data_IF_593614131396
#
_entry.id   IF_593614131396
#
_cell.length_a   1.000
_cell.length_b   1.000
_cell.length_c   1.000
_cell.angle_alpha   90.00
_cell.angle_beta   90.00
_cell.angle_gamma   90.00
#
_symmetry.space_group_name_H-M   'P 1'
#
loop_
_entity.id
_entity.type
_entity.pdbx_description
1 polymer ?
#
# COMPACT_ATOMS: atom_id res chain seq x y z
N UNK A 1 -24.30 -7.12 18.58
CA UNK A 1 -23.98 -6.83 17.57
C UNK A 1 -23.93 -6.52 17.83
N UNK A 2 -24.38 -6.56 18.02
CA UNK A 2 -23.24 -6.34 16.80
C UNK A 2 -22.99 -6.55 17.06
N UNK A 3 -22.20 -6.33 17.42
CA UNK A 3 -21.97 -6.13 17.36
C UNK A 3 -21.59 -7.16 16.97
N UNK A 4 -22.23 -7.32 16.85
CA UNK A 4 -21.86 -7.42 16.47
C UNK A 4 -22.27 -7.02 15.87
N UNK A 5 -22.22 -6.87 15.34
CA UNK A 5 -22.50 -6.71 14.55
C UNK A 5 -22.14 -6.85 14.47
N UNK A 6 -21.51 -6.50 13.88
CA UNK A 6 -21.21 -5.74 13.58
C UNK A 6 -20.61 -6.47 13.62
N UNK A 7 -20.60 -6.11 13.67
CA UNK A 7 -19.45 -6.75 12.93
C UNK A 7 -19.35 -7.40 11.97
N UNK A 8 -19.58 -8.09 11.52
CA UNK A 8 -19.46 -8.40 10.88
C UNK A 8 -20.03 -8.29 10.27
N UNK A 9 -20.43 -7.90 10.20
CA UNK A 9 -20.55 -7.72 8.93
C UNK A 9 -19.74 -7.05 8.08
N UNK A 10 -19.56 -6.46 8.06
CA UNK A 10 -19.08 -5.70 7.36
C UNK A 10 -17.72 -6.40 7.14
N UNK A 11 -18.17 -7.20 6.81
CA UNK A 11 -16.75 -7.67 7.05
C UNK A 11 -16.54 -8.24 5.58
N UNK A 12 -16.90 -8.37 5.34
CA UNK A 12 -16.81 -8.81 3.86
C UNK A 12 -16.30 -8.34 2.97
N UNK A 13 -16.29 -6.87 3.13
CA UNK A 13 -15.05 -6.23 2.37
C UNK A 13 -13.85 -6.52 2.69
N UNK A 14 -13.60 -6.88 3.89
CA UNK A 14 -12.53 -7.50 4.19
C UNK A 14 -12.12 -8.33 4.40
N UNK A 15 -13.13 -9.21 3.99
CA UNK A 15 -12.24 -10.75 4.42
C UNK A 15 -11.50 -10.67 3.85
N UNK A 16 -10.52 -11.34 4.56
CA UNK A 16 -9.91 -12.32 3.26
C UNK A 16 -9.41 -11.64 2.44
N UNK A 17 -8.33 -11.13 1.93
CA UNK A 17 -7.67 -10.49 1.27
C UNK A 17 -6.33 -10.97 1.49
N UNK A 18 -6.10 -11.96 1.14
CA UNK A 18 -4.86 -13.27 1.54
C UNK A 18 -3.67 -13.25 0.24
N UNK A 19 -2.80 -13.02 0.83
CA UNK A 19 -1.55 -13.19 -0.49
C UNK A 19 -2.06 -14.05 -1.87
N UNK A 20 -2.94 -14.77 -1.69
CA UNK A 20 -3.33 -15.91 -3.21
C UNK A 20 -4.19 -15.05 -3.60
N UNK A 21 -4.84 -13.99 -3.09
CA UNK A 21 -5.45 -13.05 -4.13
C UNK A 21 -4.84 -12.15 -4.68
N UNK A 22 -3.18 -11.91 -4.56
CA UNK A 22 -2.06 -10.95 -4.91
C UNK A 22 -1.10 -11.44 -5.67
N UNK A 23 -0.59 -10.45 -6.48
CA UNK A 23 -0.04 -10.70 -7.41
C UNK A 23 1.41 -9.82 -7.55
N UNK A 24 2.92 -10.67 -6.79
CA UNK A 24 4.28 -9.72 -7.22
C UNK A 24 4.12 -9.68 -8.35
N UNK A 25 4.34 -8.11 -8.63
CA UNK A 25 4.38 -7.85 -10.00
C UNK A 25 6.35 -7.65 -10.33
N UNK A 26 6.75 -7.44 -9.04
CA UNK A 26 8.20 -7.21 -9.69
C UNK A 26 9.23 -8.63 -9.56
N UNK A 27 10.62 -8.38 -9.64
CA UNK A 27 11.18 -9.19 -10.01
C UNK A 27 11.80 -9.83 -8.79
N UNK A 28 11.45 -8.84 -7.21
CA UNK A 28 12.11 -9.34 -5.80
C UNK A 28 10.87 -9.41 -5.32
N UNK A 29 10.98 -10.69 -4.90
CA UNK A 29 9.58 -11.31 -3.72
C UNK A 29 9.77 -10.43 -2.30
N UNK A 30 8.81 -10.44 -1.99
CA UNK A 30 8.88 -9.48 -0.61
C UNK A 30 9.42 -10.96 0.77
N UNK A 31 9.68 -10.45 1.69
CA UNK A 31 10.05 -10.93 2.31
C UNK A 31 8.54 -11.23 3.89
N UNK A 32 9.02 -11.90 4.41
CA UNK A 32 7.95 -12.41 5.07
C UNK A 32 7.08 -11.22 6.19
N UNK A 33 8.44 -10.33 6.64
CA UNK A 33 8.00 -9.14 7.33
C UNK A 33 7.40 -8.54 6.18
N UNK A 34 7.77 -7.92 5.16
CA UNK A 34 6.95 -7.05 4.05
C UNK A 34 5.61 -7.94 3.76
N UNK A 35 5.17 -9.24 3.53
CA UNK A 35 4.06 -9.31 2.90
C UNK A 35 3.31 -9.03 4.55
N UNK A 36 3.68 -9.28 6.14
CA UNK A 36 2.93 -8.98 7.47
C UNK A 36 2.84 -7.10 6.92
N UNK A 37 3.61 -6.29 6.98
CA UNK A 37 3.71 -5.51 6.46
C UNK A 37 2.04 -4.63 5.82
N UNK A 38 2.58 -5.47 4.19
CA UNK A 38 1.28 -5.08 3.22
C UNK A 38 0.00 -5.24 3.74
N UNK A 39 0.09 -6.62 4.12
CA UNK A 39 -1.12 -6.75 4.50
C UNK A 39 -1.74 -6.67 6.00
N UNK A 40 -1.07 -5.79 7.02
CA UNK A 40 -1.92 -4.81 7.84
C UNK A 40 -2.15 -3.38 7.06
N UNK A 41 -1.31 -3.10 6.84
CA UNK A 41 -1.47 -1.88 5.64
C UNK A 41 -2.61 -1.93 4.86
N UNK A 42 -3.07 -3.01 4.05
CA UNK A 42 -3.77 -3.21 3.60
C UNK A 42 -5.71 -3.33 4.15
N UNK A 43 -5.45 -3.57 5.32
CA UNK A 43 -6.86 -3.62 6.05
C UNK A 43 -6.90 -2.25 6.30
N UNK A 44 -6.26 -1.58 6.54
CA UNK A 44 -6.07 -0.47 7.27
C UNK A 44 -6.40 1.20 6.12
N UNK A 45 -5.65 0.65 5.46
CA UNK A 45 -5.93 1.61 3.92
C UNK A 45 -7.68 2.12 3.55
N UNK A 46 -8.07 0.98 3.47
CA UNK A 46 -9.70 0.75 3.86
C UNK A 46 -10.33 1.93 4.13
N UNK A 47 -9.70 1.92 5.50
CA UNK A 47 -10.68 3.17 5.97
C UNK A 47 -10.43 4.17 6.43
N UNK A 48 -9.26 4.91 5.18
CA UNK A 48 -8.64 6.17 5.36
C UNK A 48 -9.15 7.24 4.12
N UNK A 49 -9.39 8.17 4.09
CA UNK A 49 -10.04 8.78 3.32
C UNK A 49 -9.21 8.78 2.45
N UNK A 50 -9.61 8.83 1.00
CA UNK A 50 -8.94 8.85 -0.80
C UNK A 50 -8.25 10.51 -0.35
N UNK A 51 -6.78 10.58 -0.91
CA UNK A 51 -6.54 9.71 -1.89
C UNK A 51 -5.83 8.89 -0.44
N UNK A 52 -5.44 7.93 -0.33
CA UNK A 52 -4.89 7.29 1.12
C UNK A 52 -3.17 6.46 0.65
N UNK A 53 -2.37 6.80 1.19
CA UNK A 53 -1.36 5.96 1.09
C UNK A 53 -0.85 6.22 2.89
N UNK A 54 -0.65 4.66 3.06
CA UNK A 54 0.06 4.47 4.83
C UNK A 54 1.18 3.53 4.33
N UNK A 55 2.24 4.09 5.46
CA UNK A 55 2.98 3.53 5.70
C UNK A 55 3.12 2.22 7.03
N UNK A 56 3.23 1.25 6.42
CA UNK A 56 2.84 0.02 7.98
C UNK A 56 4.49 -0.93 8.00
N UNK A 57 4.68 -1.37 8.75
CA UNK A 57 5.13 -2.29 9.26
C UNK A 57 4.36 -3.67 9.86
N UNK A 58 4.89 -4.97 10.47
CA UNK A 58 3.96 -5.91 10.50
C UNK A 58 3.24 -5.47 11.80
N UNK A 59 3.54 -4.95 12.75
CA UNK A 59 2.49 -4.32 14.24
C UNK A 59 1.79 -3.28 13.85
N UNK A 60 1.99 -1.64 13.34
CA UNK A 60 1.79 -0.92 13.15
C UNK A 60 1.28 0.19 12.04
N UNK A 61 0.76 0.87 12.14
CA UNK A 61 0.99 1.82 11.04
C UNK A 61 2.09 2.87 11.39
N UNK A 62 2.94 3.19 10.37
CA UNK A 62 3.79 4.29 11.00
C UNK A 62 3.91 5.30 10.17
N UNK A 63 3.31 6.03 9.28
CA UNK A 63 3.19 7.02 8.71
C UNK A 63 1.60 6.68 8.12
N UNK A 64 1.09 8.06 7.54
CA UNK A 64 -0.16 8.34 7.26
C UNK A 64 -0.59 9.56 6.11
N UNK A 65 -0.87 9.60 5.06
CA UNK A 65 -0.99 10.26 4.04
C UNK A 65 -2.70 10.13 3.87
N UNK A 66 -3.32 11.34 3.93
CA UNK A 66 -4.74 11.26 3.10
C UNK A 66 -5.12 12.43 2.60
N UNK A 67 -6.34 12.33 1.97
CA UNK A 67 -6.93 13.37 1.55
C UNK A 67 -6.49 14.19 0.78
N UNK A 68 -5.21 14.19 0.32
CA UNK A 68 -4.44 15.37 -0.96
C UNK A 68 -5.33 14.51 -2.37
N UNK A 69 -5.11 15.81 -3.28
CA UNK A 69 -5.40 15.70 -4.74
C UNK A 69 -4.99 14.66 -5.60
N UNK A 70 -3.54 14.46 -5.12
CA UNK A 70 -2.89 13.28 -5.93
C UNK A 70 -1.91 12.50 -5.15
N UNK A 71 -2.05 11.01 -5.95
CA UNK A 71 -1.02 10.29 -4.79
C UNK A 71 0.10 10.37 -4.28
N UNK A 72 1.48 11.29 -5.21
CA UNK A 72 2.76 11.50 -4.89
C UNK A 72 2.47 12.47 -3.58
N UNK A 73 1.62 13.53 -3.17
CA UNK A 73 1.18 14.31 -2.42
C UNK A 73 0.95 13.55 -0.87
N UNK A 74 -0.12 12.49 -1.58
CA UNK A 74 -0.26 11.42 0.31
C UNK A 74 0.97 10.57 0.23
N UNK A 75 1.60 10.38 -0.57
CA UNK A 75 3.04 9.60 -0.02
C UNK A 75 4.08 10.76 0.56
N UNK A 76 4.18 11.77 0.13
CA UNK A 76 5.17 12.85 0.80
C UNK A 76 4.62 12.65 2.25
N UNK A 77 3.81 13.08 2.30
CA UNK A 77 3.03 13.18 4.10
C UNK A 77 3.35 12.03 4.60
N UNK A 78 3.05 10.90 4.18
CA UNK A 78 2.89 9.67 4.88
C UNK A 78 4.81 9.69 5.29
N UNK A 79 5.00 9.69 4.37
CA UNK A 79 6.57 9.93 4.43
C UNK A 79 7.81 10.32 5.74
N UNK A 80 7.12 11.83 5.34
CA UNK A 80 7.62 12.80 6.11
C UNK A 80 7.08 12.68 7.56
N UNK A 81 5.95 11.90 7.94
CA UNK A 81 5.06 11.67 9.02
C UNK A 81 5.69 10.47 9.39
N UNK A 82 6.50 9.71 8.97
CA UNK A 82 6.92 8.60 9.37
C UNK A 82 7.91 8.18 10.75
N UNK A 83 7.32 7.47 11.59
CA UNK A 83 8.15 7.25 13.29
C UNK A 83 9.15 6.27 12.62
N UNK A 84 9.42 5.60 11.37
CA UNK A 84 10.63 4.53 11.06
C UNK A 84 10.10 4.08 9.61
N UNK A 85 11.08 4.21 9.11
CA UNK A 85 11.73 3.57 7.68
C UNK A 85 12.28 2.52 7.63
N UNK A 86 12.48 1.42 7.18
CA UNK A 86 13.06 0.26 7.09
C UNK A 86 13.27 -0.40 6.26
N UNK A 87 13.25 -1.43 5.63
CA UNK A 87 13.42 -2.34 4.91
C UNK A 87 12.01 -3.58 5.30
N UNK A 88 11.47 -2.95 6.25
CA UNK A 88 10.45 -3.86 6.56
C UNK A 88 9.20 -3.50 6.28
N UNK A 89 9.15 -1.72 5.98
CA UNK A 89 7.54 -1.07 5.92
C UNK A 89 7.48 -0.67 4.76
N UNK A 90 6.28 -1.05 4.65
CA UNK A 90 5.64 -1.38 3.19
C UNK A 90 4.74 0.11 3.35
N UNK A 91 5.06 0.59 1.94
CA UNK A 91 3.90 1.72 1.01
C UNK A 91 2.89 1.33 0.79
N UNK A 92 1.07 1.35 1.24
CA UNK A 92 0.65 0.69 1.01
C UNK A 92 -0.64 2.18 0.37
N UNK A 93 -0.68 2.21 -0.78
CA UNK A 93 -1.80 2.55 -1.57
C UNK A 93 -3.15 2.01 -1.55
N UNK A 94 -4.44 2.97 -1.45
CA UNK A 94 -5.53 2.54 -1.81
C UNK A 94 -5.85 2.89 -3.69
N UNK A 95 -5.55 3.60 -4.27
CA UNK A 95 -5.42 3.36 -5.59
C UNK A 95 -4.12 3.11 -6.66
N UNK A 96 -4.37 2.67 -7.79
CA UNK A 96 -3.14 2.40 -8.51
C UNK A 96 -2.42 4.20 -8.74
N UNK A 97 -1.22 3.75 -8.95
CA UNK A 97 -0.27 4.75 -9.55
C UNK A 97 -0.51 5.46 -10.63
N UNK A 98 -0.69 7.05 -11.22
CA UNK A 98 -0.61 7.18 -12.33
C UNK A 98 0.56 7.44 -13.17
N UNK A 99 1.40 7.23 -12.59
CA UNK A 99 3.17 7.05 -13.27
C UNK A 99 3.74 6.57 -12.03
N UNK A 100 5.35 6.64 -12.66
CA UNK A 100 6.39 5.78 -11.85
C UNK A 100 7.02 6.82 -10.57
N UNK A 101 6.09 8.32 -10.71
CA UNK A 101 6.79 9.52 -9.52
C UNK A 101 6.78 8.92 -7.95
N UNK A 102 5.99 8.43 -7.33
CA UNK A 102 5.78 7.83 -6.12
C UNK A 102 6.45 6.66 -5.77
N UNK A 103 6.49 5.80 -7.17
CA UNK A 103 7.60 4.80 -6.25
C UNK A 103 9.18 5.28 -6.35
N UNK A 104 9.42 6.24 -7.34
CA UNK A 104 10.62 6.78 -7.63
C UNK A 104 11.16 7.67 -5.90
N UNK A 105 9.69 8.29 -5.65
CA UNK A 105 10.09 8.86 -4.33
C UNK A 105 10.47 8.55 -3.35
N UNK A 106 9.54 7.15 -3.04
CA UNK A 106 9.69 5.84 -2.22
C UNK A 106 11.24 5.65 -2.08
N UNK A 107 11.50 4.96 -3.39
CA UNK A 107 12.92 4.47 -3.18
C UNK A 107 14.01 5.44 -2.62
N UNK A 108 13.66 6.31 -3.24
CA UNK A 108 14.89 7.83 -2.36
C UNK A 108 14.78 7.70 -1.23
N UNK A 109 13.55 7.10 -0.11
CA UNK A 109 13.59 7.58 1.27
C UNK A 109 13.75 6.37 2.23
N UNK A 110 13.71 5.18 1.38
CA UNK A 110 14.53 3.90 1.87
C UNK A 110 12.94 2.75 1.97
N UNK A 111 11.73 3.08 1.33
CA UNK A 111 11.14 2.14 0.89
C UNK A 111 11.55 0.97 -0.21
N UNK A 112 11.18 -0.05 0.44
CA UNK A 112 11.74 -1.00 -0.33
C UNK A 112 10.49 -2.28 -0.18
N UNK A 113 9.33 -1.90 0.06
CA UNK A 113 7.96 -2.76 -0.39
C UNK A 113 6.76 -1.81 -1.21
N UNK A 114 6.02 -2.31 -1.68
CA UNK A 114 5.10 -1.04 -1.80
C UNK A 114 3.88 -2.37 -2.20
N UNK A 115 2.75 -2.06 -2.22
CA UNK A 115 1.48 -2.96 -2.41
C UNK A 115 0.33 -1.47 -2.61
N UNK A 116 -0.27 -1.78 -3.91
CA UNK A 116 -1.50 -0.93 -4.59
C UNK A 116 -2.21 -1.66 -5.54
N UNK A 117 -3.38 -1.27 -6.03
CA UNK A 117 -4.45 -2.45 -6.43
C UNK A 117 -4.33 -2.49 -8.19
N UNK A 118 -3.21 -1.73 -8.74
CA UNK A 118 -2.87 -1.59 -9.81
C UNK A 118 -4.14 -0.99 -11.17
N UNK A 119 -3.82 -1.35 -11.78
CA UNK A 119 -5.10 -1.15 -13.20
C UNK A 119 -5.09 0.30 -13.67
N UNK A 120 -4.14 1.21 -13.78
CA UNK A 120 -3.31 1.97 -14.84
C UNK A 120 -2.61 1.17 -15.75
N UNK A 121 -3.03 2.05 -16.95
CA UNK A 121 -2.27 1.83 -18.59
C UNK A 121 -0.71 2.00 -18.01
N UNK A 122 -0.23 2.46 -17.01
CA UNK A 122 0.73 3.11 -16.58
C UNK A 122 1.91 2.18 -15.53
N UNK A 123 0.83 1.18 -15.63
CA UNK A 123 1.36 -0.04 -13.82
C UNK A 123 2.52 -0.26 -14.40
N UNK A 124 2.75 -0.45 -15.86
CA UNK A 124 4.80 -1.14 -16.27
C UNK A 124 5.50 0.18 -15.91
N UNK A 125 4.99 1.51 -15.80
CA UNK A 125 6.41 2.29 -15.48
C UNK A 125 6.81 1.74 -13.97
N UNK A 126 5.54 1.83 -13.52
CA UNK A 126 5.00 1.79 -11.67
C UNK A 126 6.51 0.33 -11.40
N UNK A 127 6.21 -0.87 -12.08
CA UNK A 127 6.96 -1.99 -12.02
C UNK A 127 8.42 -2.11 -12.57
N UNK A 128 8.73 -1.19 -13.64
CA UNK A 128 9.74 -1.17 -13.74
C UNK A 128 10.83 -0.09 -13.17
N UNK A 129 10.35 0.83 -12.23
CA UNK A 129 10.55 2.08 -11.44
C UNK A 129 10.92 0.98 -10.36
N UNK A 130 10.17 0.32 -10.34
CA UNK A 130 10.10 -0.55 -8.46
C UNK A 130 11.65 -1.56 -9.06
N UNK A 131 11.53 -2.21 -10.15
CA UNK A 131 12.42 -3.44 -10.39
C UNK A 131 13.92 -2.36 -10.34
N UNK A 132 14.12 -1.02 -11.27
CA UNK A 132 15.30 -0.38 -11.34
C UNK A 132 15.57 -0.01 -9.80
N UNK A 133 15.03 0.14 -8.51
CA UNK A 133 15.25 0.55 -7.30
C UNK A 133 15.70 -0.80 -5.99
N UNK A 134 15.28 -2.41 -6.75
CA UNK A 134 15.31 -3.21 -5.88
C UNK A 134 13.68 -3.37 -4.99
N UNK A 135 13.25 -2.58 -5.46
CA UNK A 135 11.80 -2.84 -4.98
C UNK A 135 10.86 -3.70 -4.83
N UNK A 136 10.15 -4.61 -3.71
CA UNK A 136 9.15 -5.50 -4.37
C UNK A 136 7.45 -4.96 -4.49
N UNK A 137 6.93 -5.37 -5.34
CA UNK A 137 5.65 -4.39 -5.55
C UNK A 137 4.68 -5.64 -6.04
N UNK A 138 3.82 -5.56 -4.90
CA UNK A 138 2.75 -6.21 -5.26
C UNK A 138 1.25 -5.46 -5.32
N UNK A 139 0.21 -6.40 -5.88
CA UNK A 139 -0.70 -6.07 -6.64
C UNK A 139 -1.73 -6.86 -6.41
N UNK A 140 -2.90 -6.05 -5.84
CA UNK A 140 -4.04 -6.75 -5.97
C UNK A 140 -5.25 -6.94 -6.07
N UNK A 141 -5.32 -6.03 -7.34
CA UNK A 141 -6.41 -6.05 -8.55
C UNK A 141 -7.80 -5.68 -7.90
N UNK A 142 -7.57 -4.88 -6.53
CA UNK A 142 -8.97 -4.41 -6.07
C UNK A 142 -8.41 -2.81 -5.24
N UNK A 143 -9.59 -2.18 -5.52
CA UNK A 143 -9.66 -0.70 -5.13
C UNK A 143 -10.39 -0.53 -4.11
N UNK A 144 -9.55 0.12 -2.61
CA UNK A 144 -10.24 0.80 -1.63
C UNK A 144 -10.36 1.80 -1.95
N UNK A 145 -11.84 2.82 -2.25
CA UNK A 145 -11.93 3.92 -2.04
C UNK A 145 -12.75 4.52 -1.15
N UNK A 146 -12.66 5.34 0.09
CA UNK A 146 -13.81 5.87 0.53
C UNK A 146 -14.05 7.11 0.47
N UNK A 147 -15.76 7.40 -0.01
CA UNK A 147 -16.08 8.19 -0.33
C UNK A 147 -17.70 8.87 0.42
#
# INVERSE_FOLDING_TARGET
ASDVYKRQVQDKDNKDVTRNDMTVATDTQPTEAQWEAMLLGWKVVSAVKSNAVILSNNKQTVGIGAGQMNRVGSAKIAIERAIEINDNVALVSDGFFPMGDTVEYAAEHGIKAIIQPGGSIKDQDSIDMANKYGITMVMTGMRHFKH
#
